data_IF_046661230445
#
_entry.id   IF_046661230445
#
_cell.length_a   1.000
_cell.length_b   1.000
_cell.length_c   1.000
_cell.angle_alpha   90.00
_cell.angle_beta   90.00
_cell.angle_gamma   90.00
#
_symmetry.space_group_name_H-M   'P 1'
#
loop_
_entity.id
_entity.type
_entity.pdbx_description
1 polymer ?
#
# COMPACT_ATOMS: atom_id res chain seq x y z
N UNK A 1 -20.68 -27.46 9.88
CA UNK A 1 -19.52 -27.77 9.36
C UNK A 1 -18.24 -28.16 10.84
N UNK A 2 -17.93 -29.24 11.10
CA UNK A 2 -17.10 -29.48 12.11
C UNK A 2 -15.90 -28.32 11.92
N UNK A 3 -15.85 -27.76 13.22
CA UNK A 3 -14.56 -27.29 13.45
C UNK A 3 -13.12 -27.67 13.33
N UNK A 4 -13.22 -29.04 13.55
CA UNK A 4 -11.93 -29.86 13.54
C UNK A 4 -11.44 -30.21 12.02
N UNK A 5 -11.93 -29.30 11.01
CA UNK A 5 -11.35 -29.58 9.65
C UNK A 5 -10.45 -28.35 9.25
N UNK A 6 -10.17 -27.47 10.19
CA UNK A 6 -9.94 -26.41 9.73
C UNK A 6 -8.35 -25.85 10.09
N UNK A 7 -7.40 -27.10 10.89
CA UNK A 7 -6.53 -26.93 11.43
C UNK A 7 -5.13 -27.88 10.79
N UNK A 8 -4.96 -27.71 9.81
CA UNK A 8 -4.11 -27.92 9.38
C UNK A 8 -3.04 -26.87 9.11
N UNK A 9 -2.26 -26.20 10.30
CA UNK A 9 -1.29 -25.25 10.07
C UNK A 9 -0.18 -25.87 9.13
N UNK A 10 0.40 -24.57 7.91
CA UNK A 10 0.89 -24.95 7.19
C UNK A 10 2.21 -25.23 8.06
N UNK A 11 2.55 -26.88 7.30
CA UNK A 11 3.53 -27.19 7.72
C UNK A 11 5.55 -25.70 7.84
N UNK A 12 5.72 -25.84 9.01
CA UNK A 12 7.42 -24.93 9.33
C UNK A 12 7.57 -24.51 7.88
N UNK A 13 7.65 -23.82 6.93
CA UNK A 13 8.39 -23.28 5.95
C UNK A 13 9.70 -23.09 6.07
N UNK A 14 10.61 -23.61 4.91
CA UNK A 14 12.15 -23.30 5.62
C UNK A 14 12.12 -22.62 4.96
N UNK A 15 13.63 -21.27 5.32
CA UNK A 15 13.82 -20.02 5.36
C UNK A 15 14.06 -19.74 3.54
N UNK A 16 14.73 -20.82 3.41
CA UNK A 16 14.58 -20.77 1.48
C UNK A 16 13.47 -20.48 0.84
N UNK A 17 12.49 -21.25 1.19
CA UNK A 17 10.96 -21.20 0.71
C UNK A 17 10.16 -19.69 0.62
N UNK A 18 10.67 -19.14 2.04
CA UNK A 18 10.11 -18.07 1.83
C UNK A 18 11.09 -16.92 1.15
N UNK A 19 12.30 -16.86 1.11
CA UNK A 19 12.73 -16.25 0.46
C UNK A 19 12.79 -16.04 -1.21
N UNK A 20 12.89 -17.69 -1.62
CA UNK A 20 12.53 -17.84 -3.12
C UNK A 20 11.09 -17.36 -3.58
N UNK A 21 10.11 -17.45 -2.60
CA UNK A 21 8.83 -16.81 -2.99
C UNK A 21 8.85 -15.50 -2.93
N UNK A 22 9.34 -14.47 -2.33
CA UNK A 22 9.46 -13.02 -2.55
C UNK A 22 10.14 -12.83 -3.51
N UNK A 23 11.43 -13.44 -3.99
CA UNK A 23 12.17 -13.40 -5.42
C UNK A 23 11.11 -13.40 -6.43
N UNK A 24 10.51 -15.04 -6.53
CA UNK A 24 9.29 -14.82 -7.28
C UNK A 24 8.44 -13.57 -7.88
N UNK A 25 7.68 -13.34 -6.01
CA UNK A 25 6.94 -12.26 -6.77
C UNK A 25 7.61 -10.94 -7.31
N UNK A 26 8.83 -10.24 -6.67
CA UNK A 26 9.25 -9.70 -7.49
C UNK A 26 9.96 -9.31 -9.01
N UNK A 27 10.36 -10.60 -8.93
CA UNK A 27 10.41 -10.78 -10.43
C UNK A 27 9.06 -10.94 -11.73
N UNK A 28 7.83 -10.75 -11.10
CA UNK A 28 6.78 -11.41 -11.35
C UNK A 28 5.67 -10.49 -11.53
N UNK A 29 5.56 -9.50 -10.59
CA UNK A 29 5.16 -8.26 -10.30
C UNK A 29 5.42 -6.99 -11.59
N UNK A 30 3.80 -7.00 -12.10
CA UNK A 30 3.96 -5.94 -12.86
C UNK A 30 3.66 -4.68 -11.74
N UNK A 31 4.63 -3.43 -11.65
CA UNK A 31 4.41 -2.22 -11.07
C UNK A 31 4.54 -1.58 -11.69
N UNK A 32 4.20 -0.40 -11.43
CA UNK A 32 4.04 0.92 -11.91
C UNK A 32 5.36 1.23 -11.91
N UNK A 33 5.45 2.46 -12.97
CA UNK A 33 6.47 3.54 -13.22
C UNK A 33 7.13 4.46 -11.84
N UNK A 34 6.18 4.68 -11.02
CA UNK A 34 6.77 5.94 -9.89
C UNK A 34 7.22 4.54 -8.50
N UNK A 35 6.65 3.44 -8.47
CA UNK A 35 7.31 2.65 -7.70
C UNK A 35 8.97 2.36 -7.62
N UNK A 36 9.52 2.46 -6.87
CA UNK A 36 11.24 1.49 -6.73
C UNK A 36 11.16 0.87 -7.34
N UNK A 37 12.45 0.12 -8.06
CA UNK A 37 12.06 -1.15 -8.62
C UNK A 37 13.14 -1.69 -7.19
N UNK A 38 12.64 -3.36 -7.06
CA UNK A 38 13.31 -3.91 -5.80
C UNK A 38 14.18 -5.41 -6.66
N UNK A 39 15.40 -5.57 -5.74
CA UNK A 39 16.34 -6.43 -6.49
C UNK A 39 16.05 -7.97 -6.53
N UNK A 40 15.23 -8.43 -8.20
CA UNK A 40 15.12 -9.58 -7.86
C UNK A 40 15.72 -10.52 -7.22
N UNK A 41 17.31 -10.05 -7.24
CA UNK A 41 17.80 -11.49 -6.34
C UNK A 41 17.86 -11.27 -4.58
N UNK A 42 16.72 -10.31 -4.24
CA UNK A 42 16.83 -10.41 -3.10
C UNK A 42 17.18 -10.83 -1.94
N UNK A 43 18.18 -10.39 -0.96
CA UNK A 43 18.91 -11.53 0.17
C UNK A 43 19.96 -12.36 0.02
N UNK A 44 20.58 -12.30 -2.04
CA UNK A 44 21.94 -12.51 -1.98
C UNK A 44 22.97 -11.46 -1.79
N UNK A 45 24.88 -11.83 -1.57
CA UNK A 45 25.23 -11.21 -1.25
C UNK A 45 25.50 -10.16 -2.68
N UNK A 46 25.45 -10.45 -3.81
CA UNK A 46 25.31 -10.12 -4.67
C UNK A 46 24.13 -9.14 -5.10
N UNK A 47 23.11 -8.66 -4.18
CA UNK A 47 21.94 -7.81 -4.67
C UNK A 47 22.40 -6.61 -4.22
N UNK A 48 23.78 -6.65 -3.27
CA UNK A 48 24.31 -5.14 -2.58
C UNK A 48 23.27 -5.11 -1.02
N UNK A 49 23.52 -3.82 -0.98
CA UNK A 49 22.95 -3.22 0.38
C UNK A 49 21.29 -2.46 -0.28
N UNK A 50 20.25 -2.95 0.17
CA UNK A 50 18.90 -2.08 0.00
C UNK A 50 18.79 -0.72 1.08
N UNK A 51 18.42 0.27 -0.18
CA UNK A 51 18.38 1.25 0.25
C UNK A 51 16.92 1.30 0.66
N UNK A 52 16.97 2.82 1.30
CA UNK A 52 15.35 2.77 2.34
C UNK A 52 14.06 3.16 1.32
N UNK A 53 14.29 3.64 0.11
CA UNK A 53 13.01 3.04 -1.33
C UNK A 53 12.85 2.05 -0.69
N UNK A 54 13.81 1.14 -1.02
CA UNK A 54 13.20 -0.14 -1.59
C UNK A 54 13.09 -0.80 -0.60
N UNK A 55 13.46 -0.65 0.46
CA UNK A 55 13.09 -1.19 2.07
C UNK A 55 11.25 -1.13 1.82
N UNK A 56 10.91 0.22 2.04
CA UNK A 56 9.70 0.76 1.82
C UNK A 56 8.74 -0.22 0.53
N UNK A 57 9.28 -0.19 -0.30
CA UNK A 57 8.63 -0.70 -1.51
C UNK A 57 8.60 -2.19 -1.06
N UNK A 58 9.52 -3.22 -0.58
CA UNK A 58 9.94 -4.74 0.01
C UNK A 58 8.50 -4.54 0.87
N UNK A 59 8.70 -4.24 1.86
CA UNK A 59 7.78 -4.41 2.94
C UNK A 59 5.90 -4.20 2.98
N UNK A 60 5.48 -2.84 1.95
CA UNK A 60 4.66 -2.35 1.66
C UNK A 60 3.87 -3.15 0.65
N UNK A 61 4.77 -3.66 -0.56
CA UNK A 61 4.12 -4.35 -1.90
C UNK A 61 4.53 -5.62 -1.77
N UNK A 62 5.46 -6.19 -1.96
CA UNK A 62 6.25 -7.51 -2.40
C UNK A 62 5.81 -8.62 -1.20
N UNK A 63 6.10 -8.44 0.11
CA UNK A 63 6.33 -8.77 1.28
C UNK A 63 5.32 -9.52 1.40
N UNK A 64 3.53 -8.21 1.69
CA UNK A 64 2.42 -8.86 2.04
C UNK A 64 1.89 -10.27 0.43
N UNK A 65 2.57 -9.29 -0.59
CA UNK A 65 1.88 -10.57 -1.69
C UNK A 65 2.79 -11.75 -1.74
N UNK A 66 4.17 -12.11 -1.49
CA UNK A 66 4.73 -13.66 -1.37
C UNK A 66 4.28 -13.97 -0.14
N UNK A 67 4.00 -13.36 1.08
CA UNK A 67 3.38 -14.02 2.34
C UNK A 67 1.85 -14.70 2.37
N UNK A 68 1.16 -13.75 1.60
CA UNK A 68 -0.27 -14.23 0.85
C UNK A 68 -0.23 -15.34 0.03
N UNK A 69 0.99 -15.20 -0.93
CA UNK A 69 1.09 -16.86 -1.42
C UNK A 69 1.36 -17.78 -0.86
N UNK A 70 2.48 -18.24 0.38
CA UNK A 70 2.87 -18.78 0.99
C UNK A 70 2.09 -19.33 2.00
N UNK A 71 1.70 -18.26 2.86
CA UNK A 71 0.51 -18.47 4.14
C UNK A 71 -0.80 -18.95 3.11
N UNK A 72 -1.21 -18.22 2.00
CA UNK A 72 -2.62 -18.53 1.23
C UNK A 72 -2.86 -19.71 1.42
N UNK A 73 -2.99 -20.54 2.05
CA UNK A 73 -4.48 -21.38 2.35
C UNK A 73 -5.28 -19.98 3.16
N UNK A 74 -6.55 -19.35 2.33
CA UNK A 74 -6.99 -18.70 2.73
C UNK A 74 -7.92 -18.60 3.87
N UNK A 75 -7.63 -19.71 4.49
CA UNK A 75 -8.47 -20.22 5.33
C UNK A 75 -7.77 -19.39 6.93
N UNK A 76 -6.13 -19.61 6.31
CA UNK A 76 -4.66 -19.31 7.75
C UNK A 76 -5.58 -17.81 7.97
N UNK A 77 -5.70 -16.72 7.07
CA UNK A 77 -5.65 -15.43 7.71
C UNK A 77 -6.94 -15.24 8.54
N UNK A 78 -8.11 -15.68 8.10
CA UNK A 78 -9.49 -15.50 8.74
C UNK A 78 -9.34 -16.33 9.76
N UNK A 79 -8.47 -17.20 9.98
CA UNK A 79 -8.61 -18.40 10.95
C UNK A 79 -8.13 -17.33 12.15
N UNK A 80 -6.32 -16.44 11.36
CA UNK A 80 -5.98 -15.76 12.56
C UNK A 80 -6.62 -14.30 13.20
N UNK A 81 -7.14 -13.68 12.36
CA UNK A 81 -7.94 -13.07 12.98
C UNK A 81 -9.21 -13.24 13.69
N UNK A 82 -9.82 -14.18 13.14
CA UNK A 82 -10.57 -15.06 14.61
C UNK A 82 -10.07 -15.05 15.86
N UNK A 83 -8.89 -15.70 15.63
CA UNK A 83 -8.50 -15.67 17.00
C UNK A 83 -7.83 -15.09 17.83
N UNK A 84 -7.14 -14.12 17.00
CA UNK A 84 -6.86 -12.96 17.95
C UNK A 84 -7.92 -12.25 18.37
N UNK A 85 -8.99 -11.86 17.75
CA UNK A 85 -10.18 -11.32 18.08
C UNK A 85 -10.67 -11.82 19.11
N UNK A 86 -10.75 -13.12 19.29
CA UNK A 86 -11.18 -13.76 20.46
C UNK A 86 -10.17 -14.18 21.75
N UNK A 87 -9.09 -14.60 21.25
CA UNK A 87 -8.40 -14.11 22.29
C UNK A 87 -8.71 -12.51 22.99
N UNK A 88 -8.28 -11.71 22.15
CA UNK A 88 -8.53 -10.44 22.54
C UNK A 88 -9.61 -9.94 23.88
N UNK A 89 -11.07 -10.61 23.22
CA UNK A 89 -12.31 -10.98 24.30
C UNK A 89 -11.78 -11.62 25.71
N UNK A 90 -11.30 -12.84 25.24
CA UNK A 90 -11.06 -13.53 26.47
C UNK A 90 -10.23 -13.07 27.23
N UNK A 91 -9.18 -12.17 26.89
CA UNK A 91 -8.36 -11.23 27.64
C UNK A 91 -8.49 -10.16 28.49
N UNK A 92 -9.69 -9.43 27.54
CA UNK A 92 -10.14 -8.52 28.19
C UNK A 92 -11.51 -8.41 27.93
N UNK A 93 -12.72 -9.28 28.87
CA UNK A 93 -13.96 -9.15 29.14
C UNK A 93 -14.43 -7.97 29.06
N UNK A 94 -14.10 -7.29 29.16
CA UNK A 94 -14.73 -5.73 28.98
C UNK A 94 -14.83 -4.82 28.26
N UNK A 95 -13.76 -5.27 27.12
CA UNK A 95 -13.60 -4.72 25.82
C UNK A 95 -14.55 -4.85 24.57
N UNK A 96 -14.81 -3.83 24.39
CA UNK A 96 -15.94 -3.76 23.21
C UNK A 96 -15.48 -4.38 21.60
N UNK A 97 -16.09 -4.67 21.02
CA UNK A 97 -15.96 -5.29 19.35
C UNK A 97 -15.70 -3.65 18.53
N UNK A 98 -14.98 -3.32 18.69
CA UNK A 98 -14.77 -2.29 17.80
C UNK A 98 -15.24 -2.25 16.16
N UNK A 99 -15.47 -1.07 15.26
CA UNK A 99 -16.03 -1.57 13.58
C UNK A 99 -14.35 -1.99 13.42
N UNK A 100 -13.17 -1.47 13.19
CA UNK A 100 -12.47 -2.16 13.17
C UNK A 100 -12.23 -3.89 13.14
N UNK A 101 -12.52 -4.25 14.05
CA UNK A 101 -12.13 -5.20 14.42
C UNK A 101 -13.27 -6.29 13.20
N UNK A 102 -14.30 -5.93 13.04
CA UNK A 102 -15.13 -6.24 12.23
C UNK A 102 -14.58 -6.37 10.54
N UNK A 103 -14.25 -5.20 10.05
CA UNK A 103 -13.22 -4.87 9.28
C UNK A 103 -12.34 -5.57 9.07
N UNK A 104 -11.53 -5.77 10.10
CA UNK A 104 -10.15 -7.25 9.93
C UNK A 104 -10.37 -8.54 9.09
N UNK A 105 -12.10 -8.62 9.46
CA UNK A 105 -12.65 -10.16 8.80
C UNK A 105 -12.91 -9.74 6.96
N UNK A 106 -12.59 -8.89 6.51
CA UNK A 106 -13.15 -8.29 5.30
C UNK A 106 -12.01 -7.92 4.54
N UNK A 107 -10.71 -8.05 5.05
CA UNK A 107 -9.54 -7.59 4.51
C UNK A 107 -8.96 -8.33 3.31
N UNK A 108 -9.83 -9.41 3.44
CA UNK A 108 -9.02 -10.93 2.96
C UNK A 108 -10.18 -11.03 1.16
N UNK A 109 -11.60 -10.43 1.50
CA UNK A 109 -12.50 -10.39 0.56
C UNK A 109 -12.12 -9.20 -0.50
N UNK A 110 -11.59 -7.98 0.21
CA UNK A 110 -11.16 -6.66 -0.32
C UNK A 110 -10.03 -6.75 -0.98
N UNK A 111 -9.25 -7.74 -0.64
CA UNK A 111 -7.93 -8.12 -1.20
C UNK A 111 -7.84 -9.17 -2.72
N UNK A 112 -9.18 -9.90 -2.26
CA UNK A 112 -9.63 -10.71 -3.70
C UNK A 112 -10.03 -9.72 -4.43
N UNK A 113 -11.06 -8.61 -4.24
CA UNK A 113 -12.38 -8.30 -5.29
C UNK A 113 -11.36 -6.72 -5.81
N UNK A 114 -10.39 -6.75 -4.66
CA UNK A 114 -9.84 -5.01 -5.58
C UNK A 114 -8.15 -4.94 -5.95
N UNK A 115 -7.53 -5.89 -4.76
CA UNK A 115 -6.15 -6.41 -5.45
C UNK A 115 -5.82 -6.37 -4.11
N UNK A 116 -4.19 -5.34 -4.17
CA UNK A 116 -3.37 -4.98 -2.95
C UNK A 116 -4.04 -3.80 -2.19
N UNK A 117 -4.30 -3.80 -0.95
CA UNK A 117 -4.70 -2.51 -0.29
C UNK A 117 -4.51 -1.20 -0.41
N UNK A 118 -3.53 -0.80 -1.22
CA UNK A 118 -2.70 0.16 -1.58
C UNK A 118 -3.55 0.87 -3.40
N UNK A 119 -4.40 0.06 -3.82
CA UNK A 119 -5.45 0.54 -4.93
C UNK A 119 -6.97 0.72 -3.89
N UNK A 120 -6.96 0.90 -2.87
CA UNK A 120 -8.28 1.01 -2.21
C UNK A 120 -7.90 1.59 -1.34
N UNK A 121 -6.73 2.12 -0.43
CA UNK A 121 -6.76 2.72 1.08
C UNK A 121 -7.35 3.91 0.56
N UNK A 122 -7.65 4.81 2.04
CA UNK A 122 -7.94 6.05 1.82
C UNK A 122 -6.81 7.39 1.72
N UNK A 123 -5.41 6.68 2.12
CA UNK A 123 -4.45 7.71 2.36
C UNK A 123 -3.78 8.45 0.97
N UNK A 124 -4.22 8.75 -0.36
CA UNK A 124 -3.86 9.05 -1.75
C UNK A 124 -5.10 10.14 -1.64
N UNK A 125 -6.39 9.69 -1.14
CA UNK A 125 -7.14 10.88 -1.32
C UNK A 125 -7.23 11.71 -0.01
N UNK A 126 -7.07 11.53 1.00
CA UNK A 126 -6.58 12.11 2.50
C UNK A 126 -5.32 13.65 2.00
N UNK A 127 -4.28 12.90 1.14
CA UNK A 127 -3.37 13.60 0.63
C UNK A 127 -4.35 14.43 -0.49
N UNK A 128 -4.86 14.37 -1.09
CA UNK A 128 -5.50 14.83 -2.21
C UNK A 128 -6.66 16.26 -1.53
N UNK A 129 -7.26 15.70 -0.89
CA UNK A 129 -8.28 16.60 0.27
C UNK A 129 -7.44 17.85 0.63
N UNK A 130 -5.67 17.15 1.15
CA UNK A 130 -5.81 18.72 1.67
C UNK A 130 -4.82 19.38 0.62
N UNK A 131 -4.30 18.58 -0.37
CA UNK A 131 -3.70 19.35 -1.14
C UNK A 131 -5.08 20.49 -1.79
N UNK A 132 -6.78 20.00 -2.30
CA UNK A 132 -7.40 20.85 -2.32
C UNK A 132 -8.06 21.89 -1.44
N UNK A 133 -7.66 21.41 0.03
CA UNK A 133 -7.86 22.49 1.02
C UNK A 133 -6.97 23.87 1.37
N UNK A 134 -6.17 23.78 0.62
CA UNK A 134 -4.94 24.39 0.76
C UNK A 134 -4.84 25.68 -0.35
N UNK A 135 -5.33 25.04 -1.43
CA UNK A 135 -5.58 25.98 -2.98
C UNK A 135 -6.34 27.22 -2.36
N UNK A 136 -6.11 28.35 -3.09
CA UNK A 136 -6.45 29.85 -3.16
C UNK A 136 -7.91 29.47 -3.58
N UNK A 137 -9.16 29.24 -2.79
CA UNK A 137 -10.36 29.55 -4.14
C UNK A 137 -11.15 30.83 -3.45
N UNK A 138 -12.06 31.07 -4.33
CA UNK A 138 -12.91 32.30 -4.37
C UNK A 138 -14.10 32.22 -3.26
N UNK A 139 -14.03 31.03 -2.60
CA UNK A 139 -15.32 31.06 -1.34
C UNK A 139 -16.44 31.19 -2.01
N UNK A 140 -16.62 31.07 -3.45
CA UNK A 140 -18.31 31.60 -3.96
C UNK A 140 -18.74 30.17 -4.35
N UNK A 141 -19.75 29.85 -3.58
CA UNK A 141 -20.34 28.20 -3.92
C UNK A 141 -20.85 28.36 -5.34
N UNK A 142 -20.65 27.07 -6.39
CA UNK A 142 -21.75 26.80 -7.36
C UNK A 142 -20.29 27.19 -8.50
N UNK A 143 -18.97 28.32 -8.26
CA UNK A 143 -17.69 28.27 -8.95
C UNK A 143 -16.66 27.81 -8.16
N UNK A 144 -16.83 27.65 -6.62
CA UNK A 144 -15.82 26.64 -5.84
C UNK A 144 -15.14 25.40 -6.83
N UNK A 145 -16.00 24.58 -6.84
CA UNK A 145 -15.46 23.48 -7.49
C UNK A 145 -14.76 23.70 -8.72
N UNK A 146 -15.04 24.53 -9.72
CA UNK A 146 -14.84 24.62 -10.95
C UNK A 146 -13.16 25.46 -10.67
N UNK A 147 -13.03 26.54 -9.47
CA UNK A 147 -11.49 26.79 -9.41
C UNK A 147 -10.67 25.88 -8.50
N UNK A 148 -11.08 24.79 -8.07
CA UNK A 148 -10.57 24.38 -7.21
C UNK A 148 -9.62 23.02 -8.47
N UNK A 149 -10.47 22.70 -9.15
CA UNK A 149 -9.79 21.83 -10.31
C UNK A 149 -9.46 22.64 -11.43
N UNK A 150 -9.72 23.63 -11.83
CA UNK A 150 -8.79 24.71 -12.59
C UNK A 150 -7.35 25.04 -11.92
N UNK A 151 -7.52 24.80 -10.67
CA UNK A 151 -5.92 25.59 -9.84
C UNK A 151 -4.92 24.24 -10.18
N UNK A 152 -5.82 23.10 -9.69
CA UNK A 152 -5.41 21.99 -9.07
C UNK A 152 -4.57 21.26 -10.82
N UNK A 153 -4.98 21.61 -11.98
CA UNK A 153 -4.82 20.94 -13.03
C UNK A 153 -3.85 21.97 -13.83
N UNK A 154 -3.80 23.54 -13.47
CA UNK A 154 -2.68 24.34 -13.35
C UNK A 154 -1.28 23.63 -12.79
N UNK A 155 -1.89 23.77 -11.62
CA UNK A 155 -0.76 22.78 -10.68
C UNK A 155 -0.11 22.24 -11.58
N UNK A 156 -0.31 20.69 -11.52
CA UNK A 156 -0.25 19.46 -12.21
C UNK A 156 0.09 19.87 -13.22
N UNK A 157 -0.13 20.70 -14.78
CA UNK A 157 0.98 21.25 -15.48
C UNK A 157 2.30 21.47 -15.23
N UNK A 158 2.06 22.43 -14.45
CA UNK A 158 3.30 23.58 -14.57
C UNK A 158 4.75 22.57 -13.43
N UNK A 159 4.01 21.18 -13.07
CA UNK A 159 4.86 20.32 -12.17
C UNK A 159 5.24 19.64 -13.44
N UNK A 160 4.34 18.53 -14.21
CA UNK A 160 4.99 18.34 -15.35
C UNK A 160 5.73 18.60 -16.45
N UNK A 161 5.35 20.11 -16.98
CA UNK A 161 6.43 21.24 -17.68
C UNK A 161 7.83 21.06 -17.10
N UNK A 162 8.04 21.24 -15.07
CA UNK A 162 8.98 21.27 -14.61
C UNK A 162 10.06 19.99 -14.61
N UNK A 163 9.24 18.83 -15.02
CA UNK A 163 9.94 17.43 -15.01
C UNK A 163 10.24 17.15 -16.69
N UNK A 164 10.01 17.77 -17.42
CA UNK A 164 10.53 17.64 -18.52
C UNK A 164 12.33 18.18 -19.25
N UNK A 165 12.83 17.73 -19.60
CA UNK A 165 14.33 18.00 -20.13
C UNK A 165 14.39 18.98 -20.63
N UNK A 166 13.01 19.93 -21.39
CA UNK A 166 13.46 21.06 -21.67
C UNK A 166 13.13 22.47 -21.07
N UNK A 167 12.93 22.21 -20.23
CA UNK A 167 12.33 22.98 -19.05
C UNK A 167 13.65 24.22 -18.94
N UNK A 168 13.23 25.33 -19.15
CA UNK A 168 14.14 26.26 -19.19
C UNK A 168 14.66 26.56 -17.71
N UNK A 169 16.27 26.67 -17.48
CA UNK A 169 16.93 27.16 -16.41
C UNK A 169 16.47 28.08 -15.31
N UNK A 170 16.06 29.04 -16.30
CA UNK A 170 15.07 30.19 -14.81
C UNK A 170 14.18 29.56 -14.40
N UNK A 171 13.41 28.39 -15.05
CA UNK A 171 12.04 28.07 -14.05
C UNK A 171 12.57 26.70 -13.53
N UNK A 172 13.81 26.11 -13.82
CA UNK A 172 14.33 25.07 -12.89
C UNK A 172 14.64 25.55 -11.54
N UNK A 173 15.44 27.28 -11.53
CA UNK A 173 15.58 27.46 -10.13
C UNK A 173 14.36 27.59 -9.63
N UNK A 174 13.19 28.30 -9.81
CA UNK A 174 11.73 28.09 -9.16
C UNK A 174 11.11 26.96 -8.65
N UNK A 175 11.82 26.14 -8.90
CA UNK A 175 11.71 24.51 -8.57
C UNK A 175 11.94 24.02 -7.14
N UNK A 176 12.88 24.70 -6.63
CA UNK A 176 13.20 24.77 -5.24
C UNK A 176 12.42 26.23 -4.82
N UNK A 177 11.69 26.37 -4.95
CA UNK A 177 10.43 27.42 -4.41
C UNK A 177 9.11 26.60 -4.10
N UNK A 178 9.15 25.40 -4.89
CA UNK A 178 7.74 24.96 -5.05
C UNK A 178 7.64 23.54 -4.63
N UNK A 179 8.67 22.73 -4.25
CA UNK A 179 9.25 21.77 -3.50
C UNK A 179 9.31 21.73 -1.55
#
# INVERSE_FOLDING_TARGET
MPLSALQQRPGKFAKSDVLNQVRKVIRDIVTPSWLGSVPSNFGNVSAGTIKADEWRSLITVYLPLALINLWGTTSAYRAYIASYVGKLKELYPTLDAQPNHHASFHIYDSLLLFGPMQSWWCFPFERLIGVLQRLPTNYQTGELEKTMIQSYLKAGRLRSWLSQPRCPPAIHECKLLLD
#
